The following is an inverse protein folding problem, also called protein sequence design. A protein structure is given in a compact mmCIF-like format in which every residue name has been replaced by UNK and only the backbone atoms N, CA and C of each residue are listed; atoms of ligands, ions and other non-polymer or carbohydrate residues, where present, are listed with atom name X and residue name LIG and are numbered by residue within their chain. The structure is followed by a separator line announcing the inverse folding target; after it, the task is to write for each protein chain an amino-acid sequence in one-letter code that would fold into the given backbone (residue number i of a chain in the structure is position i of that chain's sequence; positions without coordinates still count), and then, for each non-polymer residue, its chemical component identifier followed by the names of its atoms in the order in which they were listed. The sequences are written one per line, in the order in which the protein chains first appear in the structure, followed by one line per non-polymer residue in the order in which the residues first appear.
data_IF_314669373002
#
_entry.id   IF_314669373002
#
_cell.length_a   1.000
_cell.length_b   1.000
_cell.length_c   1.000
_cell.angle_alpha   90.00
_cell.angle_beta   90.00
_cell.angle_gamma   90.00
#
_symmetry.space_group_name_H-M   'P 1'
#
loop_
_entity.id
_entity.type
_entity.pdbx_description
1 polymer ?
#
# COMPACT_ATOMS: atom_id res chain seq x y z
N UNK A 1 -32.00 17.80 -28.10
CA UNK A 1 -32.02 18.60 -26.55
C UNK A 1 -31.35 17.23 -25.88
N UNK A 2 -30.14 17.62 -25.35
CA UNK A 2 -28.80 16.67 -24.91
C UNK A 2 -29.27 15.87 -23.57
N UNK A 3 -29.41 14.64 -23.70
CA UNK A 3 -29.08 13.80 -22.19
C UNK A 3 -28.24 13.51 -21.89
N UNK A 4 -27.29 14.85 -21.19
CA UNK A 4 -26.09 14.27 -20.40
C UNK A 4 -26.17 14.08 -19.23
N UNK A 5 -28.02 13.84 -18.73
CA UNK A 5 -27.95 13.89 -17.00
C UNK A 5 -27.09 12.36 -16.39
N UNK A 6 -27.32 11.43 -16.93
CA UNK A 6 -26.78 10.27 -16.24
C UNK A 6 -25.55 10.14 -15.70
N UNK A 7 -24.38 11.18 -16.76
CA UNK A 7 -22.83 11.34 -15.85
C UNK A 7 -22.86 11.99 -14.98
N UNK A 8 -23.81 12.90 -14.63
CA UNK A 8 -23.24 13.69 -13.46
C UNK A 8 -23.64 13.32 -12.20
N UNK A 9 -24.52 12.32 -12.36
CA UNK A 9 -25.93 11.38 -11.04
C UNK A 9 -24.35 10.39 -10.50
N UNK A 10 -23.52 10.07 -11.58
CA UNK A 10 -22.23 8.78 -11.11
C UNK A 10 -20.86 9.49 -10.34
N UNK A 11 -21.22 11.20 -10.70
CA UNK A 11 -20.02 11.83 -9.93
C UNK A 11 -20.43 12.21 -8.49
N UNK A 12 -21.37 11.64 -7.57
CA UNK A 12 -22.19 12.46 -6.95
C UNK A 12 -21.94 11.68 -5.18
N UNK A 13 -20.97 10.69 -5.54
CA UNK A 13 -20.82 9.65 -4.13
C UNK A 13 -19.10 10.31 -3.85
N UNK A 14 -20.47 11.60 -3.18
CA UNK A 14 -19.04 12.31 -1.79
C UNK A 14 -18.42 10.87 -0.77
N UNK A 15 -17.98 10.27 -0.70
CA UNK A 15 -17.51 9.76 0.55
C UNK A 15 -17.10 10.32 1.69
N UNK A 16 -17.22 10.56 2.53
CA UNK A 16 -16.89 11.14 3.91
C UNK A 16 -15.53 10.08 4.16
N UNK A 17 -14.18 10.92 4.07
CA UNK A 17 -12.55 10.55 4.23
C UNK A 17 -12.34 9.79 5.38
N UNK A 18 -12.69 8.44 4.97
CA UNK A 18 -11.76 7.54 5.85
C UNK A 18 -9.86 7.63 5.54
N UNK A 19 -9.35 7.72 6.07
CA UNK A 19 -8.03 7.95 6.38
C UNK A 19 -7.07 7.38 4.83
N UNK A 20 -6.25 8.84 4.09
CA UNK A 20 -5.84 8.44 3.15
C UNK A 20 -4.30 7.79 3.28
N UNK A 21 -4.16 6.62 2.90
CA UNK A 21 -2.97 6.35 3.03
C UNK A 21 -1.59 6.97 2.30
N UNK A 22 -0.62 6.68 2.30
CA UNK A 22 0.49 7.26 1.98
C UNK A 22 0.55 7.22 0.13
N UNK A 23 0.01 7.48 -1.02
CA UNK A 23 0.08 7.73 -2.32
C UNK A 23 1.18 8.26 -2.71
N UNK A 24 1.90 7.50 -3.63
CA UNK A 24 3.28 7.99 -4.87
C UNK A 24 2.38 8.50 -5.70
N UNK A 25 3.22 10.07 -5.72
CA UNK A 25 2.82 10.84 -6.97
C UNK A 25 3.05 9.71 -8.85
N UNK A 26 4.17 9.23 -8.52
CA UNK A 26 4.72 8.31 -9.45
C UNK A 26 3.46 6.70 -9.53
N UNK A 27 2.17 6.92 -9.09
CA UNK A 27 1.35 5.57 -9.51
C UNK A 27 1.85 4.01 -10.10
N UNK A 28 1.87 4.89 -11.34
CA UNK A 28 2.45 3.83 -12.25
C UNK A 28 4.09 3.50 -12.25
N UNK A 29 4.70 3.68 -11.25
CA UNK A 29 6.14 2.62 -10.77
C UNK A 29 5.61 2.30 -9.83
N UNK A 30 4.64 2.00 -8.91
CA UNK A 30 4.29 0.92 -8.39
C UNK A 30 2.74 0.35 -8.34
N UNK A 31 2.61 -0.31 -9.79
CA UNK A 31 1.26 -0.87 -9.79
C UNK A 31 0.81 -1.40 -8.46
N UNK A 32 1.19 -2.69 -8.40
CA UNK A 32 1.32 -3.57 -6.92
C UNK A 32 0.62 -2.73 -5.98
N UNK A 33 1.39 -1.52 -5.32
CA UNK A 33 0.67 -0.66 -4.43
C UNK A 33 -0.58 -0.37 -4.89
N UNK A 34 -0.83 0.21 -5.95
CA UNK A 34 -2.17 0.47 -6.12
C UNK A 34 -3.23 -0.17 -6.06
N UNK A 35 -3.20 -1.41 -6.66
CA UNK A 35 -4.00 -2.30 -6.83
C UNK A 35 -3.38 -3.76 -7.05
N UNK A 36 -3.91 -4.89 -6.01
CA UNK A 36 -2.89 -5.98 -6.05
C UNK A 36 -3.63 -6.94 -6.97
N UNK A 37 -4.39 -6.62 -8.04
CA UNK A 37 -5.19 -7.19 -8.95
C UNK A 37 -4.10 -6.73 -10.08
N UNK A 38 -3.43 -5.72 -10.35
CA UNK A 38 -2.45 -5.15 -11.43
C UNK A 38 -1.08 -6.32 -11.09
N UNK A 39 -0.83 -7.37 -10.06
CA UNK A 39 -0.14 -7.88 -10.20
C UNK A 39 0.20 -8.69 -11.59
N UNK A 40 1.74 -8.81 -12.17
CA UNK A 40 1.68 -9.32 -13.74
C UNK A 40 1.18 -9.02 -14.93
N UNK A 41 -0.06 -7.87 -14.82
CA UNK A 41 -0.79 -6.35 -15.91
C UNK A 41 0.47 -5.77 -16.06
N UNK A 42 1.58 -6.44 -17.27
CA UNK A 42 2.07 -5.63 -17.93
C UNK A 42 2.65 -6.20 -19.41
N UNK A 43 3.29 -5.32 -20.28
CA UNK A 43 3.86 -6.08 -21.44
C UNK A 43 5.57 -6.82 -21.40
N UNK A 44 5.34 -7.77 -21.16
CA UNK A 44 6.92 -8.55 -20.42
C UNK A 44 6.61 -9.46 -19.91
N UNK A 45 8.04 -10.23 -19.01
CA UNK A 45 7.89 -11.40 -18.31
C UNK A 45 8.41 -11.07 -16.86
N UNK A 46 9.16 -9.90 -17.16
CA UNK A 46 9.13 -9.24 -15.57
C UNK A 46 9.39 -8.08 -15.83
N UNK A 47 9.41 -7.45 -14.35
CA UNK A 47 9.68 -6.23 -14.53
C UNK A 47 10.06 -5.81 -12.88
N UNK A 48 11.12 -4.92 -12.79
CA UNK A 48 12.03 -4.45 -11.82
C UNK A 48 11.68 -3.20 -11.39
N UNK A 49 11.81 -2.29 -10.36
CA UNK A 49 11.50 -0.78 -10.05
C UNK A 49 12.21 -1.04 -8.87
N UNK A 50 12.86 0.22 -8.60
CA UNK A 50 13.47 0.86 -7.56
C UNK A 50 13.21 2.58 -7.76
N UNK A 51 12.18 2.73 -6.01
CA UNK A 51 12.20 3.99 -6.51
C UNK A 51 12.54 4.74 -4.84
N UNK A 52 13.36 5.95 -5.48
CA UNK A 52 13.90 6.80 -3.66
C UNK A 52 13.26 7.80 -3.95
N UNK A 53 12.79 8.08 -3.15
CA UNK A 53 12.13 9.70 -2.23
C UNK A 53 12.66 10.30 -1.48
N UNK A 54 12.83 11.61 -0.81
CA UNK A 54 13.41 12.32 -0.23
C UNK A 54 12.44 13.38 -0.28
N UNK A 55 11.53 13.66 1.16
CA UNK A 55 10.21 14.03 1.19
C UNK A 55 10.62 14.92 2.52
N UNK A 56 11.68 15.94 2.88
CA UNK A 56 12.25 16.15 4.14
C UNK A 56 11.01 16.27 5.30
N UNK A 57 10.74 15.75 6.42
CA UNK A 57 11.80 14.99 7.25
C UNK A 57 11.40 13.30 6.62
N UNK A 58 10.73 13.14 5.63
CA UNK A 58 10.99 11.31 4.96
C UNK A 58 11.66 10.95 4.01
N UNK A 59 12.02 10.37 4.39
CA UNK A 59 13.18 9.76 3.62
C UNK A 59 12.67 7.92 2.87
N UNK A 60 12.47 7.90 1.87
CA UNK A 60 11.75 6.21 1.75
C UNK A 60 12.58 5.73 0.83
N UNK A 61 12.78 4.55 0.63
CA UNK A 61 13.23 3.75 -0.47
C UNK A 61 12.30 2.02 -0.74
N UNK A 62 11.90 2.16 -2.12
CA UNK A 62 10.98 0.58 -2.37
C UNK A 62 11.90 0.53 -3.29
N UNK A 63 11.94 -0.85 -3.48
CA UNK A 63 12.30 -2.00 -4.07
C UNK A 63 10.83 -3.02 -4.80
N UNK A 64 10.77 -3.69 -6.09
CA UNK A 64 9.51 -4.44 -6.52
C UNK A 64 10.16 -5.06 -7.36
N UNK A 65 9.40 -6.29 -7.45
CA UNK A 65 9.68 -7.19 -8.47
C UNK A 65 8.40 -8.26 -8.88
N UNK A 66 7.84 -7.64 -10.17
CA UNK A 66 6.30 -8.76 -10.82
C UNK A 66 7.15 -8.98 -11.89
N UNK A 67 6.50 -10.65 -11.72
CA UNK A 67 6.84 -11.54 -12.94
C UNK A 67 5.68 -12.23 -13.46
N UNK A 68 5.53 -11.96 -14.56
CA UNK A 68 4.04 -12.91 -14.88
C UNK A 68 3.89 -13.85 -16.20
N UNK A 69 3.48 -14.90 -15.70
CA UNK A 69 3.66 -16.58 -16.26
C UNK A 69 2.27 -16.40 -17.45
N UNK A 70 2.07 -16.39 -18.68
CA UNK A 70 1.25 -16.98 -19.32
C UNK A 70 1.07 -18.10 -19.13
N UNK A 71 -0.72 -18.72 -19.43
CA UNK A 71 -0.93 -20.12 -18.94
C UNK A 71 -0.87 -20.65 -20.78
N UNK A 72 0.25 -21.86 -20.95
CA UNK A 72 -0.24 -22.28 -22.43
C UNK A 72 -1.90 -23.35 -22.66
N UNK A 73 -2.31 -22.96 -22.80
CA UNK A 73 -3.56 -23.22 -23.02
C UNK A 73 -3.60 -24.75 -24.40
N UNK A 74 -3.73 -25.87 -24.49
CA UNK A 74 -4.24 -26.55 -25.06
C UNK A 74 -5.45 -27.04 -25.63
N UNK A 75 -5.95 -26.25 -26.88
CA UNK A 75 -7.02 -26.09 -27.15
C UNK A 75 -8.01 -25.58 -26.99
N UNK A 76 -7.66 -24.17 -26.15
CA UNK A 76 -8.65 -22.69 -25.70
C UNK A 76 -7.80 -21.68 -26.37
N UNK A 77 -8.54 -21.07 -26.73
CA UNK A 77 -8.97 -19.61 -27.50
C UNK A 77 -8.26 -18.69 -26.51
N UNK A 78 -8.70 -18.69 -25.61
CA UNK A 78 -8.23 -17.83 -24.33
C UNK A 78 -6.96 -18.23 -24.00
N UNK A 79 -6.09 -17.09 -23.36
CA UNK A 79 -4.54 -17.37 -22.75
C UNK A 79 -4.64 -16.53 -21.70
N UNK A 80 -4.98 -17.47 -20.47
CA UNK A 80 -5.16 -16.87 -18.96
C UNK A 80 -3.47 -16.36 -18.54
N UNK A 81 -2.96 -15.88 -17.53
CA UNK A 81 -2.03 -15.59 -16.91
C UNK A 81 -2.06 -15.28 -15.60
N UNK A 82 -0.69 -15.81 -14.91
CA UNK A 82 -0.87 -15.30 -13.39
C UNK A 82 0.13 -14.39 -12.99
N UNK A 83 0.22 -14.27 -11.99
CA UNK A 83 1.08 -13.36 -11.95
C UNK A 83 1.72 -13.10 -10.24
N UNK A 84 3.02 -13.03 -10.25
CA UNK A 84 3.49 -12.71 -8.85
C UNK A 84 4.08 -11.65 -8.91
N UNK A 85 4.31 -11.08 -7.30
CA UNK A 85 5.43 -9.71 -7.21
C UNK A 85 5.39 -10.00 -5.38
N UNK A 86 7.10 -9.07 -5.48
CA UNK A 86 7.35 -9.09 -4.74
C UNK A 86 8.02 -7.13 -3.99
N UNK A 87 7.10 -6.65 -3.03
CA UNK A 87 7.75 -5.38 -2.70
C UNK A 87 8.22 -4.91 -1.31
N UNK A 88 9.14 -3.77 -1.91
CA UNK A 88 9.64 -3.87 0.25
C UNK A 88 9.81 -2.90 -0.17
N UNK A 89 9.63 -1.82 1.38
CA UNK A 89 9.70 -0.49 1.39
C UNK A 89 10.16 -0.22 2.73
N UNK A 90 11.51 1.14 2.87
CA UNK A 90 11.47 1.71 3.96
C UNK A 90 11.11 2.90 3.78
N UNK A 91 10.59 3.21 4.98
CA UNK A 91 10.56 4.79 5.62
C UNK A 91 11.05 5.19 6.61
N UNK A 92 11.64 6.47 6.60
CA UNK A 92 12.72 6.56 7.86
C UNK A 92 12.43 8.23 8.11
N UNK A 93 12.18 8.68 9.26
CA UNK A 93 12.03 10.12 9.80
C UNK A 93 13.58 10.20 10.27
N UNK A 94 14.58 10.48 10.07
CA UNK A 94 15.78 10.43 10.88
C UNK A 94 16.12 11.22 12.16
N UNK A 95 15.23 12.70 12.34
CA UNK A 95 15.27 13.22 13.25
C UNK A 95 14.71 12.79 14.30
N UNK A 96 13.58 12.23 14.74
CA UNK A 96 12.53 11.93 15.53
C UNK A 96 13.28 9.76 15.69
N UNK A 97 13.95 9.19 14.57
CA UNK A 97 14.36 8.19 15.09
C UNK A 97 13.47 6.96 14.72
N UNK A 98 12.45 7.28 13.85
CA UNK A 98 10.85 6.54 13.47
C UNK A 98 11.98 5.98 11.95
N UNK A 99 11.00 4.27 12.01
CA UNK A 99 11.40 3.51 10.45
C UNK A 99 10.14 3.12 10.33
N UNK A 100 9.73 3.06 9.14
CA UNK A 100 8.88 1.28 8.70
C UNK A 100 9.50 0.95 7.73
N UNK A 101 9.30 -0.38 7.79
CA UNK A 101 10.20 -1.24 7.36
C UNK A 101 9.14 -2.56 6.58
N UNK A 102 8.50 -2.98 5.66
CA UNK A 102 7.69 -3.23 5.08
C UNK A 102 7.92 -4.46 4.09
N UNK A 103 7.54 -5.92 3.85
CA UNK A 103 7.52 -6.87 3.07
C UNK A 103 6.24 -7.21 2.74
N UNK A 104 6.09 -7.58 1.24
CA UNK A 104 4.68 -7.82 1.08
C UNK A 104 4.62 -8.60 -0.28
N UNK A 105 4.26 -9.99 -0.10
CA UNK A 105 4.06 -10.99 -1.67
C UNK A 105 2.77 -10.54 -2.24
N UNK A 106 2.62 -10.59 -3.70
CA UNK A 106 1.40 -10.50 -4.35
C UNK A 106 1.21 -11.48 -4.88
N UNK A 107 0.00 -11.83 -5.35
CA UNK A 107 -0.41 -12.72 -6.71
C UNK A 107 -1.40 -12.17 -7.27
N UNK A 108 -1.88 -12.33 -8.40
CA UNK A 108 -2.85 -11.97 -9.87
C UNK A 108 -3.06 -12.71 -10.14
N UNK A 109 -4.28 -13.31 -10.98
CA UNK A 109 -5.03 -14.42 -12.15
C UNK A 109 -5.66 -13.35 -12.97
N UNK A 110 -5.06 -13.67 -14.21
CA UNK A 110 -6.12 -12.85 -15.12
C UNK A 110 -6.37 -13.80 -16.31
N UNK A 111 -7.74 -13.37 -16.25
CA UNK A 111 -8.76 -14.32 -17.38
C UNK A 111 -9.00 -13.77 -18.54
N UNK A 112 -8.41 -13.65 -19.52
CA UNK A 112 -8.43 -13.71 -21.12
C UNK A 112 -9.67 -13.50 -20.88
N UNK A 113 -10.71 -12.48 -21.44
CA UNK A 113 -12.21 -12.97 -22.43
C UNK A 113 -12.31 -12.57 -23.82
N UNK A 114 -11.09 -12.64 -24.28
CA UNK A 114 -11.27 -12.39 -25.75
C UNK A 114 -10.19 -13.28 -26.68
N UNK A 115 -9.76 -14.21 -27.19
CA UNK A 115 -9.17 -15.02 -27.95
C UNK A 115 -8.17 -14.12 -28.42
N UNK A 116 -7.98 -12.84 -28.82
CA UNK A 116 -7.13 -11.76 -28.85
C UNK A 116 -6.16 -11.21 -27.66
N UNK A 117 -6.80 -11.25 -26.53
CA UNK A 117 -5.69 -10.96 -25.40
C UNK A 117 -5.96 -9.86 -25.18
N UNK A 118 -7.06 -8.81 -25.99
CA UNK A 118 -7.09 -7.40 -25.68
C UNK A 118 -7.64 -7.40 -24.33
N UNK A 119 -8.44 -8.47 -23.69
CA UNK A 119 -9.33 -8.11 -22.23
C UNK A 119 -9.19 -8.99 -21.55
N UNK A 120 -8.94 -8.39 -20.66
CA UNK A 120 -8.55 -9.21 -19.02
C UNK A 120 -9.71 -8.60 -17.66
N UNK A 121 -10.14 -9.70 -17.49
CA UNK A 121 -10.69 -9.91 -16.24
C UNK A 121 -9.44 -10.16 -15.03
N UNK A 122 -9.09 -9.34 -14.13
CA UNK A 122 -8.36 -9.78 -13.00
C UNK A 122 -8.69 -10.03 -11.51
N UNK A 123 -7.82 -10.44 -10.77
CA UNK A 123 -8.10 -10.48 -9.40
C UNK A 123 -6.94 -10.78 -8.91
N UNK A 124 -6.43 -10.07 -7.53
CA UNK A 124 -5.40 -10.15 -6.91
C UNK A 124 -5.27 -10.45 -5.57
N UNK A 125 -4.60 -10.69 -4.71
CA UNK A 125 -4.43 -10.35 -3.21
C UNK A 125 -2.63 -9.93 -2.86
N UNK A 126 -2.72 -9.07 -1.93
CA UNK A 126 -1.55 -9.19 -1.73
C UNK A 126 -1.28 -10.19 0.15
N UNK A 127 -0.59 -10.00 0.97
CA UNK A 127 0.29 -10.37 1.88
C UNK A 127 1.23 -10.12 2.85
N UNK A 128 1.24 -9.44 3.61
CA UNK A 128 2.51 -8.47 3.70
C UNK A 128 2.57 -8.56 5.13
N UNK A 129 4.08 -8.41 5.96
CA UNK A 129 4.32 -7.76 7.63
C UNK A 129 4.98 -6.40 7.74
N UNK A 130 4.21 -5.45 8.26
CA UNK A 130 4.87 -4.35 7.93
C UNK A 130 6.08 -4.23 9.63
N UNK A 131 6.89 -3.85 9.84
CA UNK A 131 7.81 -3.57 11.45
C UNK A 131 7.55 -2.11 11.19
N UNK A 132 7.73 -1.45 12.04
CA UNK A 132 7.52 0.09 13.17
C UNK A 132 8.70 0.31 13.97
N UNK A 133 9.25 0.64 13.94
CA UNK A 133 10.65 1.10 14.96
C UNK A 133 10.48 2.47 15.49
N UNK A 134 10.64 2.91 16.59
CA UNK A 134 10.90 4.37 17.30
C UNK A 134 12.04 4.61 17.83
N UNK A 135 13.09 5.24 18.39
CA UNK A 135 14.58 4.62 18.79
C UNK A 135 14.27 6.51 19.84
N UNK A 136 14.10 6.39 21.13
CA UNK A 136 13.91 7.54 22.39
C UNK A 136 14.91 7.82 22.75
N UNK A 137 16.36 7.15 21.80
CA UNK A 137 17.39 7.94 22.51
C UNK A 137 18.29 9.21 21.85
N UNK A 138 17.40 9.41 21.10
CA UNK A 138 17.75 10.62 20.50
C UNK A 138 16.57 12.05 20.67
N UNK A 139 15.46 11.78 21.71
CA UNK A 139 14.67 12.71 22.20
C UNK A 139 15.30 13.04 23.66
N UNK A 140 14.77 14.51 23.79
CA UNK A 140 15.33 15.01 25.35
C UNK A 140 13.85 15.42 25.61
N UNK A 141 13.47 15.21 27.32
CA UNK A 141 12.59 15.54 27.72
C UNK A 141 12.92 16.72 28.70
N UNK A 142 11.62 17.62 29.18
CA UNK A 142 11.74 18.47 29.70
C UNK A 142 12.39 18.34 31.32
N UNK A 143 12.21 17.32 31.90
CA UNK A 143 12.12 16.67 33.41
C UNK A 143 14.09 16.30 33.69
N UNK A 144 14.52 15.88 31.81
CA UNK A 144 16.12 15.80 31.67
C UNK A 144 16.82 17.41 31.83
N UNK A 145 15.83 18.50 31.53
CA UNK A 145 16.54 19.91 31.77
C UNK A 145 17.27 19.95 32.89
N UNK A 146 18.72 20.21 33.02
CA UNK A 146 19.22 20.86 34.39
C UNK A 146 19.54 22.35 34.42
N UNK A 147 18.89 23.18 33.21
CA UNK A 147 18.71 24.35 33.09
C UNK A 147 19.85 25.16 32.46
N UNK A 148 21.31 24.54 33.07
CA UNK A 148 22.74 25.51 32.68
C UNK A 148 23.63 24.60 32.22
N UNK A 149 23.36 22.64 32.31
CA UNK A 149 24.32 22.00 31.85
C UNK A 149 23.78 21.04 30.69
N UNK A 150 22.65 21.81 30.70
CA UNK A 150 21.73 20.95 29.45
C UNK A 150 20.79 19.78 29.96
N UNK A 151 20.40 18.72 29.13
CA UNK A 151 19.52 17.17 29.49
C UNK A 151 20.39 16.45 30.10
N UNK A 152 20.63 16.87 31.84
CA UNK A 152 21.64 15.60 32.00
C UNK A 152 20.92 14.54 32.82
N UNK A 153 19.45 14.99 33.44
CA UNK A 153 19.10 14.52 34.50
C UNK A 153 18.59 12.88 33.55
N UNK A 154 18.00 11.91 34.21
CA UNK A 154 17.55 10.85 33.73
C UNK A 154 16.14 11.52 33.97
N UNK A 155 15.15 10.68 32.58
CA UNK A 155 13.85 11.20 32.60
C UNK A 155 12.72 9.79 33.41
N UNK A 156 11.88 10.30 34.15
CA UNK A 156 10.93 9.39 34.61
C UNK A 156 9.82 8.92 33.52
N UNK A 157 10.16 9.61 32.19
CA UNK A 157 8.98 8.96 31.17
C UNK A 157 9.38 7.48 30.98
N UNK A 158 8.08 6.75 31.11
CA UNK A 158 7.65 5.73 30.83
C UNK A 158 7.36 5.19 29.23
N UNK A 159 8.26 4.98 28.60
CA UNK A 159 8.67 4.60 27.46
C UNK A 159 7.72 3.44 26.90
N UNK A 160 6.97 3.56 25.70
CA UNK A 160 6.22 2.26 25.15
C UNK A 160 6.41 1.28 24.83
N UNK A 161 6.20 -0.02 24.01
CA UNK A 161 7.10 -0.74 23.08
C UNK A 161 7.77 0.00 21.88
N UNK A 162 8.91 -0.10 21.24
CA UNK A 162 9.69 0.57 20.66
C UNK A 162 9.69 0.04 19.26
N UNK A 163 9.14 -1.60 19.15
CA UNK A 163 9.34 -2.23 17.80
C UNK A 163 7.93 -3.17 18.27
N UNK A 164 7.25 -2.93 17.47
CA UNK A 164 6.18 -4.00 16.95
C UNK A 164 5.95 -4.37 15.07
N UNK A 165 5.70 -5.53 15.06
CA UNK A 165 5.31 -5.71 13.75
C UNK A 165 3.75 -6.56 13.73
N UNK A 166 2.95 -6.32 12.52
CA UNK A 166 1.73 -6.35 12.25
C UNK A 166 1.50 -6.88 10.83
N UNK A 167 0.82 -7.79 10.87
CA UNK A 167 0.45 -8.54 9.28
C UNK A 167 -0.38 -7.67 8.09
N UNK A 168 -0.49 -7.26 7.29
CA UNK A 168 -1.48 -6.47 6.23
C UNK A 168 -1.75 -7.19 4.96
N UNK A 169 -3.49 -6.94 4.62
CA UNK A 169 -3.69 -8.13 3.59
C UNK A 169 -4.30 -6.97 2.69
N UNK A 170 -4.21 -7.50 1.84
CA UNK A 170 -5.06 -6.23 0.35
C UNK A 170 -5.80 -7.31 -0.65
N UNK A 171 -6.76 -7.47 -1.49
CA UNK A 171 -7.61 -7.72 -2.31
C UNK A 171 -8.20 -6.39 -3.27
N UNK A 172 -8.45 -7.07 -4.73
CA UNK A 172 -8.37 -6.51 -5.91
C UNK A 172 -8.91 -7.18 -6.68
N UNK A 173 -9.60 -6.49 -7.50
CA UNK A 173 -10.31 -7.01 -8.82
C UNK A 173 -9.66 -5.77 -10.21
N UNK A 174 -9.70 -5.83 -11.34
CA UNK A 174 -9.15 -4.91 -12.19
C UNK A 174 -9.58 -5.82 -13.58
N UNK A 175 -10.19 -4.44 -14.28
CA UNK A 175 -10.59 -4.92 -15.56
C UNK A 175 -9.95 -3.91 -16.41
N UNK A 176 -9.21 -4.84 -17.82
CA UNK A 176 -8.55 -4.26 -18.74
C UNK A 176 -8.85 -4.48 -19.75
N UNK A 177 -9.27 -3.31 -20.89
CA UNK A 177 -9.31 -3.52 -22.31
C UNK A 177 -8.50 -2.63 -23.24
N UNK A 178 -7.38 -3.52 -23.80
CA UNK A 178 -6.36 -2.60 -24.28
C UNK A 178 -5.81 -2.94 -26.11
N UNK A 179 -7.23 -2.43 -27.17
CA UNK A 179 -6.84 -2.68 -28.36
C UNK A 179 -5.87 -1.79 -29.24
N UNK A 180 -5.31 -2.73 -30.18
CA UNK A 180 -4.40 -2.04 -30.69
C UNK A 180 -4.81 -0.55 -31.67
N UNK A 181 -5.74 -0.59 -31.86
CA UNK A 181 -6.36 0.72 -33.09
C UNK A 181 -7.54 1.83 -32.60
N UNK A 182 -7.76 1.23 -31.08
CA UNK A 182 -8.79 2.10 -30.21
C UNK A 182 -8.38 2.48 -29.01
N UNK A 183 -9.49 2.95 -28.33
CA UNK A 183 -9.30 3.57 -26.61
C UNK A 183 -9.24 2.30 -26.11
N UNK A 184 -8.50 2.33 -24.95
CA UNK A 184 -8.22 1.47 -23.89
C UNK A 184 -8.58 1.86 -23.08
N UNK A 185 -9.22 1.12 -21.91
CA UNK A 185 -10.26 1.23 -21.06
C UNK A 185 -9.55 0.27 -19.87
N UNK A 186 -9.40 0.96 -18.51
CA UNK A 186 -9.03 0.13 -17.81
C UNK A 186 -9.76 0.59 -16.34
N UNK A 187 -10.09 0.07 -15.56
CA UNK A 187 -10.80 0.06 -14.62
C UNK A 187 -11.23 -1.03 -13.25
N UNK A 188 -10.76 -0.57 -11.89
CA UNK A 188 -10.45 -1.30 -10.69
C UNK A 188 -10.79 -1.25 -9.67
N UNK A 189 -11.11 -1.62 -8.39
CA UNK A 189 -11.22 -1.26 -7.22
C UNK A 189 -10.19 -2.60 -6.07
N UNK A 190 -9.75 -1.76 -5.56
CA UNK A 190 -8.65 -2.50 -4.76
C UNK A 190 -9.52 -2.33 -3.01
N UNK A 191 -9.25 -3.25 -1.97
CA UNK A 191 -9.55 -2.91 -0.49
C UNK A 191 -8.32 -3.18 0.37
N UNK A 192 -7.84 -2.31 0.63
CA UNK A 192 -6.06 -2.73 1.25
C UNK A 192 -6.81 -2.34 2.99
N UNK A 193 -6.15 -3.33 3.77
CA UNK A 193 -5.53 -2.87 5.12
C UNK A 193 -6.89 -4.20 5.59
N UNK A 194 -7.30 -4.95 4.99
CA UNK A 194 -8.58 -5.62 5.57
C UNK A 194 -8.56 -6.19 6.98
N UNK A 195 -7.28 -6.18 7.50
CA UNK A 195 -7.19 -6.61 8.82
C UNK A 195 -7.45 -5.09 10.13
N UNK A 196 -7.27 -4.08 9.73
CA UNK A 196 -7.19 -2.74 10.27
C UNK A 196 -6.40 -3.09 11.25
N UNK A 197 -4.86 -3.35 10.86
CA UNK A 197 -4.10 -3.48 11.93
C UNK A 197 -3.64 -2.40 12.65
N UNK A 198 -3.91 -2.95 13.93
CA UNK A 198 -3.53 -1.60 15.23
C UNK A 198 -2.27 -1.30 14.86
N UNK A 199 -1.80 0.05 14.49
CA UNK A 199 -0.18 0.39 14.50
C UNK A 199 -0.06 1.58 15.31
N UNK A 200 -0.33 1.10 16.58
CA UNK A 200 0.10 1.96 17.91
C UNK A 200 1.04 1.21 18.63
N UNK A 201 2.00 2.12 19.43
CA UNK A 201 3.16 2.18 20.12
C UNK A 201 2.57 1.89 21.53
N UNK A 202 1.18 2.36 21.67
CA UNK A 202 0.23 2.17 22.79
C UNK A 202 -0.37 1.09 22.93
N UNK A 203 -0.81 -0.05 22.04
CA UNK A 203 -1.99 -0.92 21.84
C UNK A 203 -1.38 -2.15 23.15
N UNK A 204 -0.24 -2.42 24.06
CA UNK A 204 -0.22 -2.87 25.13
C UNK A 204 -0.53 -3.22 26.04
N UNK A 205 -2.12 -2.38 26.52
CA UNK A 205 -2.86 -2.63 27.23
C UNK A 205 -4.45 -2.51 27.27
N UNK A 206 -4.78 -3.65 27.30
CA UNK A 206 -6.74 -3.70 27.12
C UNK A 206 -7.04 -2.36 28.09
N UNK A 207 -7.52 -1.33 27.65
CA UNK A 207 -8.15 -0.70 28.36
C UNK A 207 -9.71 -0.46 27.26
N UNK A 208 -10.61 -1.16 27.93
CA UNK A 208 -12.31 -1.10 26.94
C UNK A 208 -13.07 0.42 26.92
N UNK A 209 -12.67 1.32 27.36
CA UNK A 209 -12.97 2.63 27.33
C UNK A 209 -12.81 3.64 26.56
N UNK A 210 -11.69 3.75 25.57
CA UNK A 210 -11.10 4.22 24.88
C UNK A 210 -11.84 3.92 23.65
N UNK A 211 -12.87 2.68 23.24
CA UNK A 211 -13.32 2.61 22.07
C UNK A 211 -14.89 3.46 21.89
N UNK A 212 -15.34 4.42 23.00
CA UNK A 212 -16.23 5.21 22.66
C UNK A 212 -16.23 6.45 22.75
N UNK A 213 -14.88 7.18 22.79
CA UNK A 213 -14.98 8.49 23.21
C UNK A 213 -14.75 9.12 20.86
N UNK A 214 -16.08 9.63 21.19
CA UNK A 214 -16.35 10.06 19.82
C UNK A 214 -15.52 11.33 19.69
N UNK A 215 -14.78 11.21 17.74
CA UNK A 215 -14.84 12.89 17.81
C UNK A 215 -15.61 13.72 17.77
N UNK A 216 -15.23 14.93 18.61
CA UNK A 216 -16.17 16.59 18.74
C UNK A 216 -15.63 17.05 17.28
#
# INVERSE_FOLDING_TARGET
MKKFLPLFFLLAIATTGFAQDQHFTQFFASPLTLNPALTGTFDGKYRVAFIYRDQEPYKTFAGAIDLRFNMRNIGKRYKDAFGVGVVFYNDKVPEVGYSNNQISVFGGFHKSLTPKNDQFLSIGGQAGISQRNFSYGNLFFEDQFSGSAGYDNPTSEIFPENNFAFADFSVGINYSYSPERAVGLYAGAALHHILEPEASFYASNEDPDLANSNPL
#
